data_IF_915273233625
#
_entry.id   IF_915273233625
#
_cell.length_a   1.000
_cell.length_b   1.000
_cell.length_c   1.000
_cell.angle_alpha   90.00
_cell.angle_beta   90.00
_cell.angle_gamma   90.00
#
_symmetry.space_group_name_H-M   'P 1'
#
loop_
_entity.id
_entity.type
_entity.pdbx_description
1 polymer ?
#
# COMPACT_ATOMS: atom_id res chain seq x y z
N UNK A 1 -16.37 -31.95 -24.74
CA UNK A 1 -16.25 -31.26 -26.36
C UNK A 1 -17.32 -29.90 -26.47
N UNK A 2 -16.40 -28.89 -26.94
CA UNK A 2 -17.15 -27.63 -27.05
C UNK A 2 -17.94 -27.36 -28.01
N UNK A 3 -19.18 -26.93 -27.56
CA UNK A 3 -20.45 -26.95 -28.82
C UNK A 3 -20.36 -26.16 -29.94
N UNK A 4 -19.05 -25.20 -30.28
CA UNK A 4 -18.85 -25.02 -31.57
C UNK A 4 -17.98 -25.39 -32.25
N UNK A 5 -17.62 -26.67 -31.76
CA UNK A 5 -16.32 -27.57 -32.71
C UNK A 5 -17.27 -28.34 -33.14
N UNK A 6 -18.72 -28.97 -32.58
CA UNK A 6 -19.60 -29.99 -32.92
C UNK A 6 -20.50 -28.85 -34.18
N UNK A 7 -20.29 -27.88 -34.13
CA UNK A 7 -20.97 -27.32 -34.92
C UNK A 7 -20.04 -26.92 -36.49
N UNK A 8 -18.92 -26.84 -36.24
CA UNK A 8 -18.18 -26.45 -37.34
C UNK A 8 -18.18 -28.35 -37.89
N UNK A 9 -17.92 -28.78 -37.46
CA UNK A 9 -17.55 -30.39 -37.78
C UNK A 9 -19.03 -30.87 -38.81
N UNK A 10 -19.96 -30.10 -38.05
CA UNK A 10 -21.43 -30.69 -38.73
C UNK A 10 -21.24 -30.04 -40.37
N UNK A 11 -21.24 -28.59 -40.24
CA UNK A 11 -20.74 -27.67 -41.20
C UNK A 11 -19.87 -28.46 -42.25
N UNK A 12 -19.14 -28.83 -41.71
CA UNK A 12 -17.97 -29.46 -42.84
C UNK A 12 -17.79 -31.08 -43.48
N UNK A 13 -18.83 -31.53 -43.16
CA UNK A 13 -19.11 -32.34 -43.56
C UNK A 13 -18.53 -34.00 -42.90
N UNK A 14 -17.68 -33.55 -41.56
CA UNK A 14 -17.23 -34.69 -40.91
C UNK A 14 -17.88 -35.61 -39.83
N UNK A 15 -19.39 -35.61 -40.14
CA UNK A 15 -20.27 -36.36 -39.40
C UNK A 15 -20.64 -37.76 -39.98
N UNK A 16 -20.31 -37.28 -41.45
CA UNK A 16 -20.90 -38.87 -42.16
C UNK A 16 -19.86 -40.17 -42.11
N UNK A 17 -20.33 -41.17 -41.44
CA UNK A 17 -19.74 -42.62 -41.03
C UNK A 17 -19.79 -43.15 -42.64
N UNK A 18 -19.95 -42.90 -43.67
CA UNK A 18 -19.87 -44.03 -44.74
C UNK A 18 -18.69 -43.77 -45.42
N UNK A 19 -18.22 -42.17 -45.91
CA UNK A 19 -16.45 -41.96 -46.43
C UNK A 19 -15.34 -41.35 -45.73
N UNK A 20 -14.42 -41.48 -45.31
CA UNK A 20 -13.68 -40.92 -45.12
C UNK A 20 -12.87 -39.53 -45.38
N UNK A 21 -13.43 -38.12 -44.89
CA UNK A 21 -13.34 -37.17 -45.58
C UNK A 21 -12.00 -37.00 -46.14
N UNK A 22 -11.94 -36.10 -47.56
CA UNK A 22 -11.17 -36.01 -48.78
C UNK A 22 -9.82 -35.30 -47.34
N UNK A 23 -8.27 -35.58 -47.78
CA UNK A 23 -7.41 -35.15 -46.91
C UNK A 23 -7.67 -33.57 -46.83
N UNK A 24 -7.96 -32.55 -47.59
CA UNK A 24 -7.86 -31.27 -47.72
C UNK A 24 -8.59 -31.07 -46.43
N UNK A 25 -9.72 -31.09 -45.80
CA UNK A 25 -10.98 -30.84 -45.35
C UNK A 25 -10.25 -31.08 -43.93
N UNK A 26 -9.26 -31.69 -44.03
CA UNK A 26 -8.80 -31.92 -42.04
C UNK A 26 -7.69 -31.19 -42.36
N UNK A 27 -6.98 -30.71 -43.22
CA UNK A 27 -5.79 -29.84 -43.19
C UNK A 27 -6.31 -28.46 -43.08
N UNK A 28 -7.83 -28.19 -43.72
CA UNK A 28 -8.63 -26.81 -42.94
C UNK A 28 -8.82 -26.57 -41.72
N UNK A 29 -9.17 -27.56 -41.43
CA UNK A 29 -10.17 -28.08 -39.71
C UNK A 29 -8.34 -27.44 -39.11
N UNK A 30 -7.96 -28.11 -39.86
CA UNK A 30 -6.59 -27.84 -38.43
C UNK A 30 -6.37 -27.02 -38.53
N UNK A 31 -5.78 -25.88 -39.74
CA UNK A 31 -5.50 -24.82 -40.01
C UNK A 31 -6.41 -23.70 -39.25
N UNK A 32 -7.79 -23.88 -38.95
CA UNK A 32 -8.56 -23.43 -38.58
C UNK A 32 -8.53 -23.54 -36.68
N UNK A 33 -8.43 -24.44 -36.53
CA UNK A 33 -8.34 -24.55 -34.76
C UNK A 33 -6.92 -24.28 -34.77
N UNK A 34 -5.72 -24.25 -35.08
CA UNK A 34 -4.35 -23.66 -35.13
C UNK A 34 -4.77 -22.74 -34.92
N UNK A 35 -4.86 -21.68 -35.79
CA UNK A 35 -5.09 -20.22 -36.04
C UNK A 35 -5.79 -19.72 -34.74
N UNK A 36 -7.35 -20.23 -34.06
CA UNK A 36 -8.07 -20.13 -33.21
C UNK A 36 -7.51 -20.25 -31.69
N UNK A 37 -6.39 -21.35 -31.47
CA UNK A 37 -5.83 -21.60 -30.65
C UNK A 37 -4.98 -20.67 -30.41
N UNK A 38 -3.99 -20.19 -31.22
CA UNK A 38 -2.88 -19.31 -31.38
C UNK A 38 -3.54 -17.98 -31.24
N UNK A 39 -4.43 -17.36 -32.01
CA UNK A 39 -5.22 -16.39 -30.89
C UNK A 39 -5.84 -15.66 -29.42
N UNK A 40 -6.27 -17.54 -29.09
CA UNK A 40 -6.58 -17.47 -28.01
C UNK A 40 -5.35 -17.44 -27.01
N UNK A 41 -4.28 -17.91 -27.37
CA UNK A 41 -2.89 -17.87 -26.44
C UNK A 41 -2.26 -16.66 -26.50
N UNK A 42 -2.39 -16.25 -27.10
CA UNK A 42 -1.71 -14.84 -27.53
C UNK A 42 -2.66 -13.65 -26.48
N UNK A 43 -3.70 -13.87 -26.83
CA UNK A 43 -5.10 -13.01 -26.05
C UNK A 43 -4.60 -13.04 -24.61
N UNK A 44 -4.39 -14.16 -23.91
CA UNK A 44 -4.00 -15.11 -22.63
C UNK A 44 -2.50 -14.14 -22.38
N UNK A 45 -1.52 -14.54 -23.04
CA UNK A 45 -0.03 -14.06 -22.61
C UNK A 45 0.04 -12.01 -22.75
N UNK A 46 -0.83 -11.44 -23.76
CA UNK A 46 -0.94 -10.40 -23.36
C UNK A 46 -1.86 -9.76 -22.04
N UNK A 47 -2.91 -10.30 -21.73
CA UNK A 47 -3.85 -10.05 -20.48
C UNK A 47 -2.81 -10.77 -19.24
N UNK A 48 -2.03 -11.52 -19.15
CA UNK A 48 -1.40 -11.82 -17.98
C UNK A 48 0.06 -11.20 -17.69
N UNK A 49 0.78 -10.14 -19.11
CA UNK A 49 2.03 -9.17 -19.25
C UNK A 49 0.93 -7.81 -18.86
N UNK A 50 0.27 -7.45 -19.33
CA UNK A 50 -0.99 -6.04 -18.84
C UNK A 50 -1.08 -6.13 -17.30
N UNK A 51 -1.56 -7.53 -16.84
CA UNK A 51 -1.95 -7.81 -15.46
C UNK A 51 -0.21 -7.53 -14.16
N UNK A 52 0.32 -7.88 -14.53
CA UNK A 52 2.06 -8.07 -14.29
C UNK A 52 2.68 -6.38 -14.28
N UNK A 53 2.41 -5.58 -15.12
CA UNK A 53 3.01 -4.45 -15.29
C UNK A 53 1.87 -3.87 -14.77
N UNK A 54 0.42 -3.87 -14.34
CA UNK A 54 -0.38 -3.06 -13.95
C UNK A 54 0.22 -3.59 -12.13
N UNK A 55 0.21 -4.64 -11.79
CA UNK A 55 0.75 -5.19 -10.60
C UNK A 55 2.29 -4.66 -10.35
N UNK A 56 3.20 -4.31 -10.98
CA UNK A 56 4.44 -3.82 -10.56
C UNK A 56 4.30 -2.44 -10.87
N UNK A 57 3.36 -1.72 -11.89
CA UNK A 57 2.90 -0.23 -11.00
C UNK A 57 3.06 0.05 -10.06
N UNK A 58 1.50 -0.56 -9.76
CA UNK A 58 0.71 -0.23 -8.57
C UNK A 58 1.83 -0.49 -7.17
N UNK A 59 2.39 -1.90 -6.79
CA UNK A 59 3.75 -1.93 -5.93
C UNK A 59 4.27 -0.34 -5.52
N UNK A 60 5.11 -0.31 -6.90
CA UNK A 60 6.04 1.06 -7.10
C UNK A 60 5.23 1.96 -6.29
N UNK A 61 3.86 2.36 -6.76
CA UNK A 61 3.18 3.46 -6.55
C UNK A 61 3.26 3.44 -4.66
N UNK A 62 2.68 2.31 -4.04
CA UNK A 62 2.51 1.92 -2.68
C UNK A 62 3.72 2.33 -2.26
N UNK A 63 4.98 1.60 -2.34
CA UNK A 63 5.93 1.96 -1.80
C UNK A 63 6.52 3.44 -1.74
N UNK A 64 6.42 4.40 -2.78
CA UNK A 64 6.69 5.26 -3.15
C UNK A 64 5.66 6.53 -1.85
N UNK A 65 4.53 6.53 -1.63
CA UNK A 65 3.57 6.80 -1.26
C UNK A 65 3.87 6.50 0.57
N UNK A 66 3.97 5.14 0.95
CA UNK A 66 4.45 4.73 2.17
C UNK A 66 5.64 5.61 2.65
N UNK A 67 6.77 5.19 2.13
CA UNK A 67 8.28 6.55 2.08
C UNK A 67 7.88 7.87 2.35
N UNK A 68 7.13 8.53 1.04
CA UNK A 68 7.14 9.66 1.44
C UNK A 68 6.13 10.07 2.42
N UNK A 69 4.99 9.30 2.95
CA UNK A 69 4.00 9.54 4.29
C UNK A 69 5.14 9.50 5.87
N UNK A 70 5.74 8.51 5.51
CA UNK A 70 6.77 8.20 6.75
C UNK A 70 7.74 9.56 6.69
N UNK A 71 8.59 9.65 5.91
CA UNK A 71 9.03 10.95 5.71
C UNK A 71 8.54 12.39 6.13
N UNK A 72 7.08 12.46 6.06
CA UNK A 72 6.76 13.50 6.26
C UNK A 72 6.38 13.44 7.42
N UNK A 73 5.57 12.59 8.47
CA UNK A 73 5.48 12.31 9.55
C UNK A 73 6.81 12.30 10.38
N UNK A 74 7.47 12.04 9.89
CA UNK A 74 9.37 12.12 10.53
C UNK A 74 9.00 13.31 10.85
N UNK A 75 9.14 14.27 9.62
CA UNK A 75 9.70 15.67 8.95
C UNK A 75 9.12 16.39 10.17
N UNK A 76 7.76 15.86 9.91
CA UNK A 76 6.78 17.27 11.17
C UNK A 76 7.44 16.76 12.84
N UNK A 77 7.48 15.39 12.98
CA UNK A 77 7.84 15.23 14.20
C UNK A 77 9.29 15.91 14.61
N UNK A 78 10.34 16.14 13.77
CA UNK A 78 11.48 16.93 14.30
C UNK A 78 11.23 17.91 13.90
N UNK A 79 10.47 19.02 13.32
CA UNK A 79 9.98 19.93 13.30
C UNK A 79 9.21 20.86 14.45
N UNK A 80 8.42 19.71 14.89
CA UNK A 80 7.50 20.31 16.37
C UNK A 80 8.55 19.77 17.43
N UNK A 81 9.64 18.83 17.67
CA UNK A 81 10.61 18.63 18.64
C UNK A 81 11.31 20.18 18.76
N UNK A 82 11.60 20.21 17.39
CA UNK A 82 12.82 21.54 17.52
C UNK A 82 12.08 22.80 17.63
N UNK A 83 10.71 23.02 17.52
CA UNK A 83 9.85 24.46 17.73
C UNK A 83 9.81 24.11 19.39
N UNK A 84 9.49 23.02 19.88
CA UNK A 84 9.53 22.54 21.49
C UNK A 84 10.77 23.43 22.44
N UNK A 85 11.81 22.49 21.68
CA UNK A 85 13.12 22.68 22.92
C UNK A 85 13.90 24.22 22.23
N UNK A 86 13.30 25.05 21.12
CA UNK A 86 13.71 26.35 21.12
C UNK A 86 13.25 27.54 21.06
N UNK A 87 11.85 27.03 21.67
CA UNK A 87 11.30 28.06 22.13
C UNK A 87 12.15 28.82 23.06
N UNK A 88 11.50 30.22 22.98
CA UNK A 88 11.71 30.94 24.22
C UNK A 88 11.06 31.00 25.44
N UNK A 89 9.62 30.49 25.07
CA UNK A 89 8.67 30.13 26.15
C UNK A 89 8.87 29.15 26.82
N UNK A 90 8.58 28.59 28.78
CA UNK A 90 8.31 27.55 28.97
C UNK A 90 7.46 26.97 29.08
N UNK A 91 7.57 25.48 28.24
CA UNK A 91 6.49 25.04 27.60
C UNK A 91 6.17 23.32 28.68
N UNK A 92 5.27 23.12 28.96
CA UNK A 92 5.07 21.86 29.87
C UNK A 92 4.25 21.49 29.29
N UNK A 93 3.57 20.03 29.06
CA UNK A 93 2.62 19.37 28.56
C UNK A 93 2.27 18.51 29.93
N UNK A 94 1.15 18.13 30.28
CA UNK A 94 0.61 17.20 31.05
C UNK A 94 -0.51 16.03 30.32
N UNK A 95 -0.38 15.09 30.79
CA UNK A 95 -1.79 13.95 30.79
C UNK A 95 -3.00 14.16 31.06
N UNK A 96 -4.05 13.58 30.99
CA UNK A 96 -5.32 14.21 31.65
C UNK A 96 -5.01 13.66 32.92
N UNK A 97 -4.54 13.48 33.63
CA UNK A 97 -4.52 12.92 35.17
C UNK A 97 -2.83 13.81 36.15
N UNK A 98 -2.86 14.89 35.17
CA UNK A 98 -2.04 15.87 35.75
C UNK A 98 -0.55 15.43 35.51
N UNK A 99 0.12 14.55 34.82
CA UNK A 99 1.09 13.73 35.26
C UNK A 99 1.97 14.77 33.96
N UNK A 100 3.08 15.65 34.21
CA UNK A 100 4.05 15.54 33.57
C UNK A 100 4.50 14.91 31.81
N UNK A 101 4.42 15.13 30.84
CA UNK A 101 4.77 14.19 29.91
C UNK A 101 5.41 15.30 29.04
N UNK A 102 6.12 16.45 29.33
CA UNK A 102 6.60 17.32 28.15
C UNK A 102 7.22 18.34 29.04
N UNK A 103 8.61 18.55 28.56
CA UNK A 103 9.31 19.84 29.60
C UNK A 103 10.46 20.40 28.73
N UNK A 104 10.44 21.77 28.35
CA UNK A 104 11.49 22.15 26.70
C UNK A 104 12.62 22.78 28.40
N UNK A 105 13.69 23.06 26.95
CA UNK A 105 14.91 23.83 28.29
C UNK A 105 14.55 25.05 28.93
N UNK A 106 13.35 25.31 27.91
CA UNK A 106 13.16 27.12 29.00
C UNK A 106 12.67 26.50 30.16
N UNK A 107 11.72 25.95 30.17
CA UNK A 107 11.20 25.16 31.87
C UNK A 107 11.68 24.88 32.69
N UNK A 108 12.54 24.05 32.52
CA UNK A 108 14.12 24.15 33.19
C UNK A 108 14.78 25.39 33.64
N UNK A 109 14.99 26.06 32.94
CA UNK A 109 15.52 27.04 32.88
C UNK A 109 14.85 28.21 34.28
N UNK A 110 13.67 28.26 34.14
CA UNK A 110 12.43 28.55 34.64
C UNK A 110 12.13 28.54 35.89
N UNK A 111 11.87 26.67 35.93
CA UNK A 111 11.42 26.46 37.71
C UNK A 111 12.63 25.64 38.19
N UNK A 112 14.00 25.33 37.34
CA UNK A 112 15.10 24.89 38.18
C UNK A 112 15.01 23.27 37.89
N UNK A 113 14.02 22.76 37.69
CA UNK A 113 14.06 21.31 36.87
C UNK A 113 14.44 20.59 35.81
N UNK A 114 15.64 19.33 35.64
CA UNK A 114 15.55 19.15 34.43
C UNK A 114 14.26 18.24 34.03
N UNK A 115 14.28 17.64 33.15
CA UNK A 115 13.43 16.85 32.17
C UNK A 115 12.92 15.85 32.74
N UNK A 116 14.63 15.02 33.61
CA UNK A 116 14.58 13.80 33.81
C UNK A 116 14.23 13.86 35.61
N UNK A 117 14.25 14.80 35.75
CA UNK A 117 13.43 14.78 37.36
C UNK A 117 11.72 14.88 37.24
N UNK A 118 11.56 15.51 36.45
CA UNK A 118 9.82 15.93 36.61
C UNK A 118 8.71 15.10 35.57
N UNK A 119 9.67 14.14 34.61
CA UNK A 119 8.88 13.74 33.90
C UNK A 119 8.19 12.40 34.60
N UNK A 120 6.51 12.30 34.27
CA UNK A 120 5.83 11.00 35.29
C UNK A 120 5.28 11.79 36.17
N UNK A 121 5.86 12.99 37.01
CA UNK A 121 5.33 13.70 38.58
C UNK A 121 4.24 14.32 38.36
N UNK A 122 3.62 14.39 39.30
CA UNK A 122 2.48 15.25 39.41
C UNK A 122 2.78 16.71 39.27
N UNK A 123 1.90 17.83 38.22
CA UNK A 123 2.59 19.23 37.81
C UNK A 123 2.23 20.16 38.96
N UNK A 124 0.98 19.44 39.92
CA UNK A 124 0.70 20.68 41.05
C UNK A 124 1.71 20.17 42.03
N UNK A 125 1.87 19.57 42.32
CA UNK A 125 3.40 19.22 43.14
C UNK A 125 4.83 19.41 42.97
N UNK A 126 4.85 20.05 41.96
CA UNK A 126 6.07 21.15 41.58
C UNK A 126 6.41 22.08 41.60
N UNK A 127 5.32 22.71 40.95
CA UNK A 127 5.31 24.16 40.39
C UNK A 127 4.54 25.20 40.83
N UNK A 128 3.38 24.44 41.59
CA UNK A 128 2.58 25.13 42.41
C UNK A 128 3.02 25.83 43.63
N UNK A 129 3.35 26.82 43.94
CA UNK A 129 3.87 27.48 45.46
C UNK A 129 2.96 26.71 46.84
N UNK A 130 3.55 26.29 47.43
CA UNK A 130 2.81 25.43 49.00
C UNK A 130 1.11 26.11 49.66
N UNK A 131 1.33 27.57 49.06
CA UNK A 131 0.54 28.56 49.62
C UNK A 131 -0.95 28.40 48.73
N UNK A 132 -0.45 28.11 47.12
CA UNK A 132 -1.87 28.00 46.51
C UNK A 132 -1.97 26.69 45.88
N UNK A 133 -1.54 25.53 46.28
CA UNK A 133 -2.04 23.66 46.28
C UNK A 133 -3.26 24.09 47.29
#
# INVERSE_FOLDING_TARGET
MHPLLKRQLKRLGLIDPTQPPPAGVWTHLWERVSQAYTEADQGRELLERSLALSSQEMQQLYENLRQTSERRIKGMEDQTQNIIAHSLDGIIGMNADGQVIAWNPQAARLFGWTKEDILGKQLGEMIIPLQYR
#
